data_IF_503955407298
#
_entry.id   IF_503955407298
#
_cell.length_a   1.000
_cell.length_b   1.000
_cell.length_c   1.000
_cell.angle_alpha   90.00
_cell.angle_beta   90.00
_cell.angle_gamma   90.00
#
_symmetry.space_group_name_H-M   'P 1'
#
loop_
_entity.id
_entity.type
_entity.pdbx_description
1 polymer ?
#
# COMPACT_ATOMS: atom_id res chain seq x y z
N UNK A 1 -15.13 -20.94 -6.37
CA UNK A 1 -14.38 -19.92 -6.95
C UNK A 1 -14.48 -19.26 -7.94
N UNK A 2 -13.88 -18.04 -8.25
CA UNK A 2 -14.47 -17.64 -9.72
C UNK A 2 -13.06 -16.93 -9.76
N UNK A 3 -13.22 -16.96 -11.86
CA UNK A 3 -11.94 -15.43 -12.20
C UNK A 3 -12.80 -15.25 -13.29
N UNK A 4 -12.43 -14.15 -13.33
CA UNK A 4 -12.65 -13.14 -14.89
C UNK A 4 -11.48 -12.02 -15.15
N UNK A 5 -11.89 -10.80 -16.01
CA UNK A 5 -11.17 -10.02 -16.55
C UNK A 5 -11.63 -8.56 -16.22
N UNK A 6 -11.03 -7.52 -15.88
CA UNK A 6 -11.96 -6.23 -16.01
C UNK A 6 -12.05 -5.87 -17.75
N UNK A 7 -13.45 -5.31 -17.79
CA UNK A 7 -13.22 -4.63 -18.41
C UNK A 7 -12.50 -2.91 -19.32
N UNK A 8 -13.04 -2.50 -20.12
CA UNK A 8 -11.71 -1.35 -20.71
C UNK A 8 -11.82 -0.18 -19.59
N UNK A 9 -12.89 -0.06 -18.41
CA UNK A 9 -12.71 1.01 -17.53
C UNK A 9 -12.12 0.71 -16.65
N UNK A 10 -11.29 -1.12 -16.70
CA UNK A 10 -10.87 -1.53 -14.93
C UNK A 10 -12.23 -1.87 -14.01
N UNK A 11 -13.68 -2.00 -14.72
CA UNK A 11 -14.47 -2.96 -13.70
C UNK A 11 -14.70 -4.01 -13.48
N UNK A 12 -15.18 -4.78 -12.00
CA UNK A 12 -15.19 -6.34 -12.49
C UNK A 12 -15.44 -6.61 -11.43
N UNK A 13 -16.35 -7.77 -11.50
CA UNK A 13 -17.76 -8.32 -10.59
C UNK A 13 -17.21 -9.84 -10.51
N UNK A 14 -17.04 -10.55 -9.41
CA UNK A 14 -16.80 -11.87 -9.11
C UNK A 14 -17.87 -12.85 -8.26
N UNK A 15 -18.17 -13.61 -8.16
CA UNK A 15 -19.12 -14.01 -7.60
C UNK A 15 -18.50 -15.62 -7.30
N UNK A 16 -18.48 -16.31 -6.31
CA UNK A 16 -18.29 -17.80 -5.91
C UNK A 16 -18.54 -18.45 -4.88
N UNK A 17 -18.65 -19.73 -5.11
CA UNK A 17 -18.86 -20.62 -3.44
C UNK A 17 -18.38 -21.66 -4.06
N UNK A 18 -18.37 -22.16 -2.39
CA UNK A 18 -17.09 -23.57 -1.99
C UNK A 18 -18.22 -24.35 -0.41
N UNK A 19 -17.71 -25.43 -0.47
CA UNK A 19 -18.57 -26.17 0.69
C UNK A 19 -17.70 -26.18 1.32
N UNK A 20 -17.31 -25.70 2.21
CA UNK A 20 -16.61 -25.84 3.57
C UNK A 20 -17.79 -25.96 4.96
N UNK A 21 -16.62 -26.73 6.20
CA UNK A 21 -17.15 -26.80 7.57
C UNK A 21 -17.24 -25.40 8.09
N UNK A 22 -16.15 -24.76 7.83
CA UNK A 22 -16.04 -23.38 8.33
C UNK A 22 -16.40 -22.34 8.04
N UNK A 23 -16.55 -21.23 8.01
CA UNK A 23 -16.63 -19.71 7.53
C UNK A 23 -15.46 -19.84 6.22
N UNK A 24 -15.61 -19.83 5.17
CA UNK A 24 -14.58 -19.52 4.28
C UNK A 24 -13.90 -18.07 4.45
N UNK A 25 -12.59 -18.08 4.18
CA UNK A 25 -11.48 -16.76 4.17
C UNK A 25 -11.30 -16.33 2.63
N UNK A 26 -12.11 -15.79 1.83
CA UNK A 26 -12.26 -15.37 0.46
C UNK A 26 -11.30 -14.12 0.14
N UNK A 27 -9.87 -14.54 -1.05
CA UNK A 27 -9.34 -13.57 -1.17
C UNK A 27 -9.24 -13.80 -3.03
N UNK A 28 -9.37 -12.29 -3.50
CA UNK A 28 -9.32 -11.79 -4.78
C UNK A 28 -7.86 -11.81 -5.25
N UNK A 29 -6.93 -12.30 -6.23
CA UNK A 29 -5.33 -12.15 -6.58
C UNK A 29 -5.94 -11.14 -7.81
N UNK A 30 -5.29 -10.12 -7.89
CA UNK A 30 -5.13 -9.14 -8.89
C UNK A 30 -3.52 -9.46 -9.79
N UNK A 31 -3.49 -9.89 -10.85
CA UNK A 31 -2.67 -9.99 -11.58
C UNK A 31 -2.61 -9.09 -12.79
N UNK A 32 -1.70 -8.06 -13.04
CA UNK A 32 -1.39 -6.79 -13.45
C UNK A 32 0.21 -6.77 -13.79
N UNK A 33 0.26 -5.83 -15.04
CA UNK A 33 1.43 -5.10 -15.72
C UNK A 33 1.53 -3.87 -15.31
N UNK A 34 1.02 -3.15 -14.84
CA UNK A 34 0.76 -2.09 -14.60
C UNK A 34 2.53 -1.10 -14.10
N UNK A 35 3.04 -0.35 -14.89
CA UNK A 35 4.63 -0.02 -14.41
C UNK A 35 5.52 -0.89 -14.59
N UNK A 36 5.40 -2.09 -15.34
CA UNK A 36 5.96 -2.94 -15.31
C UNK A 36 6.85 -2.93 -16.75
N UNK A 37 7.84 -3.09 -16.50
CA UNK A 37 9.19 -3.33 -17.35
C UNK A 37 9.63 -4.96 -17.59
N UNK A 38 9.14 -5.98 -17.10
CA UNK A 38 9.54 -6.82 -17.22
C UNK A 38 8.63 -8.09 -17.38
N UNK A 39 9.13 -9.37 -17.96
CA UNK A 39 8.35 -9.89 -18.83
C UNK A 39 6.91 -10.32 -17.57
N UNK A 40 6.89 -10.93 -16.40
CA UNK A 40 6.08 -11.72 -15.31
C UNK A 40 5.01 -10.41 -15.37
N UNK A 41 3.72 -10.89 -15.03
CA UNK A 41 2.54 -9.84 -14.02
C UNK A 41 3.05 -9.83 -12.77
N UNK A 42 2.69 -8.69 -11.96
CA UNK A 42 2.57 -8.59 -10.70
C UNK A 42 0.96 -9.02 -9.79
N UNK A 43 1.63 -9.23 -8.34
CA UNK A 43 0.47 -10.50 -8.10
C UNK A 43 -0.12 -9.76 -6.58
N UNK A 44 -1.31 -9.12 -6.52
CA UNK A 44 -1.98 -8.11 -5.41
C UNK A 44 -2.63 -9.18 -4.92
N UNK A 45 -3.02 -9.04 -3.62
CA UNK A 45 -3.43 -10.22 -3.18
C UNK A 45 -4.38 -9.38 -1.94
N UNK A 46 -6.26 -9.19 -1.99
CA UNK A 46 -6.87 -9.00 -0.95
C UNK A 46 -7.90 -10.20 -0.69
N UNK A 47 -8.33 -9.72 0.34
CA UNK A 47 -8.74 -10.79 1.78
C UNK A 47 -10.42 -9.89 1.54
N UNK A 48 -11.34 -10.64 1.32
CA UNK A 48 -13.07 -10.10 1.50
C UNK A 48 -13.16 -10.26 2.97
N UNK A 49 -13.61 -9.15 3.73
CA UNK A 49 -14.11 -9.31 5.52
C UNK A 49 -15.53 -9.89 5.54
N UNK A 50 -14.88 -10.79 6.43
CA UNK A 50 -15.84 -11.79 6.69
C UNK A 50 -16.91 -11.53 7.02
N UNK A 51 -17.69 -10.36 7.05
CA UNK A 51 -19.00 -9.50 7.08
C UNK A 51 -19.73 -9.85 6.22
N UNK A 52 -18.88 -9.94 4.72
CA UNK A 52 -20.01 -9.95 3.37
C UNK A 52 -19.70 -11.38 2.79
N UNK A 53 -19.23 -12.52 4.12
CA UNK A 53 -19.23 -14.15 3.35
C UNK A 53 -20.93 -14.32 4.21
N UNK A 54 -21.84 -15.02 2.80
CA UNK A 54 -23.07 -15.68 3.52
C UNK A 54 -23.25 -17.02 3.16
N UNK A 55 -23.64 -17.55 4.14
CA UNK A 55 -24.54 -19.13 4.07
C UNK A 55 -25.16 -19.48 2.76
N UNK A 56 -24.86 -20.32 1.81
CA UNK A 56 -25.73 -20.67 0.81
C UNK A 56 -25.20 -20.48 -0.31
N UNK A 57 -25.47 -20.89 -1.86
CA UNK A 57 -24.30 -19.83 -3.00
C UNK A 57 -24.50 -19.39 -3.61
N UNK A 58 -25.21 -18.27 -3.22
CA UNK A 58 -26.14 -17.06 -3.75
C UNK A 58 -25.30 -15.94 -2.41
N UNK A 59 -24.37 -14.51 -3.26
CA UNK A 59 -23.76 -14.18 -2.37
C UNK A 59 -25.01 -13.15 -1.72
N UNK A 60 -25.32 -12.75 -0.78
CA UNK A 60 -26.34 -11.39 0.22
C UNK A 60 -26.14 -10.17 0.00
N UNK A 61 -24.39 -10.36 0.02
CA UNK A 61 -23.73 -8.95 0.19
C UNK A 61 -22.59 -8.90 -0.76
N UNK A 62 -22.37 -7.83 -1.76
CA UNK A 62 -21.57 -7.15 -2.95
C UNK A 62 -20.74 -6.55 -1.65
N UNK A 63 -19.35 -7.00 -1.42
CA UNK A 63 -18.44 -6.18 -0.81
C UNK A 63 -17.57 -5.46 -2.52
N UNK A 64 -17.91 -4.07 -2.17
CA UNK A 64 -17.32 -3.09 -3.24
C UNK A 64 -15.87 -2.76 -2.35
N UNK A 65 -14.56 -3.44 -3.41
CA UNK A 65 -13.25 -2.75 -2.42
C UNK A 65 -12.99 -1.77 -3.18
N UNK A 66 -13.98 -0.63 -3.86
CA UNK A 66 -12.84 0.61 -4.29
C UNK A 66 -12.54 0.35 -5.55
N UNK A 67 -11.94 1.61 -5.72
CA UNK A 67 -10.67 2.11 -6.85
C UNK A 67 -9.00 2.15 -6.29
N UNK A 68 -9.03 0.50 -7.13
CA UNK A 68 -7.35 -0.11 -6.82
C UNK A 68 -6.72 0.53 -7.71
N UNK A 69 -5.59 1.23 -7.21
CA UNK A 69 -4.33 1.85 -8.48
C UNK A 69 -3.43 0.61 -8.20
N UNK A 70 -3.09 0.03 -9.25
CA UNK A 70 -2.15 -0.91 -9.49
C UNK A 70 -1.13 -0.50 -9.84
N UNK A 71 -0.99 0.88 -10.01
CA UNK A 71 1.01 1.38 -10.00
C UNK A 71 1.73 1.26 -8.72
N UNK A 72 0.48 1.41 -7.53
CA UNK A 72 0.43 1.17 -5.95
C UNK A 72 1.27 -0.17 -5.58
N UNK A 73 2.34 0.11 -4.94
CA UNK A 73 3.25 -0.87 -4.36
C UNK A 73 3.23 -1.08 -2.74
N UNK A 74 2.30 -2.50 -2.49
CA UNK A 74 1.62 -2.70 -1.17
C UNK A 74 3.10 -3.68 -1.03
N UNK A 75 3.44 -3.45 0.45
CA UNK A 75 3.96 -4.39 1.01
C UNK A 75 3.72 -5.71 1.31
N UNK A 76 4.24 -6.94 0.71
CA UNK A 76 4.60 -7.92 0.97
C UNK A 76 3.62 -7.97 -0.74
N UNK A 77 3.63 -7.56 -1.61
CA UNK A 77 3.25 -7.61 -2.89
C UNK A 77 4.79 -8.54 -3.46
N UNK A 78 4.75 -9.80 -4.34
CA UNK A 78 5.08 -10.73 -5.35
C UNK A 78 5.43 -10.23 -5.75
N UNK A 79 7.11 -9.46 -6.45
CA UNK A 79 7.43 -9.59 -7.55
C UNK A 79 8.00 -11.18 -7.88
N UNK A 80 7.94 -11.93 -8.95
CA UNK A 80 8.90 -12.89 -9.15
C UNK A 80 10.04 -12.43 -10.05
N UNK A 81 11.33 -12.27 -8.72
CA UNK A 81 12.50 -11.90 -9.24
C UNK A 81 13.86 -13.29 -9.96
N UNK A 82 14.14 -13.23 -10.96
CA UNK A 82 14.97 -14.19 -11.77
C UNK A 82 16.39 -13.17 -10.84
N UNK A 83 16.74 -14.70 -9.75
CA UNK A 83 18.03 -14.19 -9.27
C UNK A 83 19.32 -14.10 -10.00
N UNK A 84 19.75 -13.40 -10.91
CA UNK A 84 20.84 -12.54 -11.01
C UNK A 84 22.10 -12.64 -10.52
N UNK A 85 22.86 -13.93 -10.07
CA UNK A 85 24.32 -13.72 -8.82
C UNK A 85 25.27 -12.64 -9.99
N UNK A 86 25.25 -11.49 -9.65
CA UNK A 86 26.55 -10.66 -9.79
C UNK A 86 27.59 -10.83 -8.84
N UNK A 87 28.52 -11.05 -9.04
CA UNK A 87 30.19 -11.05 -8.07
C UNK A 87 30.28 -9.93 -7.99
N UNK A 88 30.77 -8.97 -6.96
CA UNK A 88 30.78 -7.65 -6.40
C UNK A 88 32.33 -7.56 -5.86
N UNK A 89 33.10 -7.25 -7.50
CA UNK A 89 34.54 -6.83 -6.88
C UNK A 89 34.45 -5.26 -5.84
N UNK A 90 35.17 -5.38 -4.87
CA UNK A 90 35.13 -4.11 -3.62
C UNK A 90 36.06 -3.43 -4.01
N UNK A 91 36.82 -2.41 -4.85
CA UNK A 91 37.55 -1.39 -4.92
C UNK A 91 37.07 -0.42 -3.89
N UNK A 92 37.86 -0.40 -2.94
CA UNK A 92 38.57 0.81 -1.83
C UNK A 92 38.94 2.32 -2.52
N UNK A 93 37.86 2.70 -2.96
CA UNK A 93 38.24 4.08 -3.59
C UNK A 93 37.62 5.37 -2.03
N UNK A 94 38.90 6.33 -2.04
CA UNK A 94 39.07 7.70 -1.06
C UNK A 94 37.65 7.70 -0.51
N UNK A 95 37.34 8.02 0.47
CA UNK A 95 36.44 9.07 0.90
C UNK A 95 36.43 10.06 0.73
N UNK A 96 35.65 10.47 -0.26
CA UNK A 96 35.13 11.75 -0.42
C UNK A 96 33.77 11.87 0.37
N UNK A 97 34.11 13.48 1.03
CA UNK A 97 32.99 13.64 1.96
C UNK A 97 31.77 13.81 1.11
N UNK A 98 30.78 12.78 1.70
CA UNK A 98 29.31 12.61 0.97
C UNK A 98 28.51 14.17 1.82
N UNK A 99 28.08 14.80 0.35
CA UNK A 99 27.18 16.17 0.68
C UNK A 99 25.72 15.60 0.75
N UNK A 100 24.97 15.51 1.79
CA UNK A 100 23.41 15.28 1.76
C UNK A 100 23.14 16.58 1.07
N UNK A 101 22.09 15.75 -0.15
CA UNK A 101 21.16 16.63 -0.51
C UNK A 101 19.65 16.69 0.41
N UNK A 102 18.70 17.71 0.34
CA UNK A 102 17.22 17.94 0.78
C UNK A 102 16.85 17.34 -0.39
N UNK A 103 15.88 15.86 0.06
CA UNK A 103 14.71 15.45 -1.08
C UNK A 103 13.43 16.19 -0.36
N UNK A 104 12.15 15.42 -1.64
CA UNK A 104 11.15 15.68 -0.39
C UNK A 104 9.89 14.52 -1.62
N UNK A 105 9.18 14.11 -0.56
CA UNK A 105 7.96 13.76 -0.97
C UNK A 105 6.75 13.83 -0.98
N UNK A 106 5.58 13.54 -1.10
CA UNK A 106 4.32 14.10 -0.87
C UNK A 106 2.84 12.93 -1.66
N UNK A 107 2.45 12.91 -0.96
CA UNK A 107 1.01 11.99 -0.96
C UNK A 107 -0.25 12.29 -0.49
N UNK A 108 -1.35 12.11 -1.62
CA UNK A 108 -2.72 12.32 -0.88
C UNK A 108 -3.47 10.78 -1.35
N UNK A 109 -4.53 11.19 -1.13
CA UNK A 109 -5.89 10.10 -1.35
C UNK A 109 -7.17 10.48 -0.35
N UNK A 110 -8.18 9.24 -0.55
CA UNK A 110 -8.50 8.98 0.77
C UNK A 110 -9.23 7.68 0.93
N UNK A 111 -9.54 7.65 2.07
CA UNK A 111 -9.83 6.29 2.99
C UNK A 111 -11.54 5.96 3.38
N UNK A 112 -11.73 4.82 2.57
CA UNK A 112 -13.21 4.22 3.13
C UNK A 112 -13.00 3.34 4.04
N UNK A 113 -14.12 3.02 4.91
CA UNK A 113 -14.29 2.04 5.67
C UNK A 113 -15.61 1.26 5.37
N UNK A 114 -16.01 0.30 4.79
CA UNK A 114 -17.52 -0.12 4.34
C UNK A 114 -17.74 0.63 3.62
N UNK A 115 -17.33 1.41 2.67
CA UNK A 115 -17.90 2.13 1.55
C UNK A 115 -18.15 3.67 2.16
N UNK A 116 -18.03 4.20 3.17
CA UNK A 116 -17.79 5.25 3.53
C UNK A 116 -16.83 5.91 3.76
N UNK A 117 -16.63 7.33 3.98
CA UNK A 117 -15.26 8.38 4.07
C UNK A 117 -14.85 7.70 5.69
N UNK A 118 -13.86 7.30 5.90
CA UNK A 118 -13.08 6.91 7.43
C UNK A 118 -12.34 7.87 7.78
N UNK A 119 -12.78 8.62 8.60
CA UNK A 119 -12.29 10.08 9.46
C UNK A 119 -11.62 10.01 10.21
N UNK A 120 -10.55 10.51 11.09
CA UNK A 120 -9.72 10.93 11.62
C UNK A 120 -8.78 9.47 11.58
N UNK A 121 -8.43 8.86 10.64
CA UNK A 121 -7.20 7.91 10.44
C UNK A 121 -5.87 8.21 9.94
N UNK A 122 -4.99 8.04 11.21
CA UNK A 122 -4.29 8.19 10.78
C UNK A 122 -2.88 7.79 10.11
N UNK A 123 -2.27 8.87 9.08
CA UNK A 123 -1.06 8.61 8.21
C UNK A 123 0.26 9.71 8.55
N UNK A 124 0.99 8.32 8.23
CA UNK A 124 2.31 8.83 7.93
C UNK A 124 3.00 8.48 7.17
N UNK A 125 3.77 9.87 6.54
CA UNK A 125 5.20 9.37 5.67
C UNK A 125 6.28 9.31 6.09
N UNK A 126 6.88 8.16 5.98
CA UNK A 126 8.41 8.14 6.17
C UNK A 126 9.11 8.01 4.85
N UNK A 127 10.74 7.95 5.24
CA UNK A 127 11.67 7.91 4.42
C UNK A 127 11.65 5.97 5.12
N UNK A 128 12.17 5.19 4.16
CA UNK A 128 12.43 3.54 3.88
C UNK A 128 14.10 3.38 4.04
N UNK A 129 14.23 3.89 5.39
CA UNK A 129 16.16 3.46 5.13
C UNK A 129 16.46 2.39 5.17
N UNK A 130 17.05 1.84 3.98
CA UNK A 130 17.17 0.38 3.75
C UNK A 130 18.46 0.43 4.61
N UNK A 131 18.68 0.54 5.93
CA UNK A 131 19.88 1.05 6.20
C UNK A 131 20.21 0.41 7.83
N UNK A 132 20.50 1.31 8.42
CA UNK A 132 21.02 0.80 10.00
C UNK A 132 19.76 1.76 11.17
N UNK A 133 19.60 2.64 10.45
CA UNK A 133 18.45 3.92 11.05
C UNK A 133 17.18 3.01 11.22
N UNK A 134 16.82 3.96 11.95
CA UNK A 134 15.58 3.79 12.15
C UNK A 134 14.19 4.84 11.21
N UNK A 135 13.61 4.42 9.91
CA UNK A 135 12.39 4.92 9.42
C UNK A 135 12.29 6.49 9.78
N UNK A 136 13.11 7.86 8.86
CA UNK A 136 12.82 8.82 9.06
C UNK A 136 11.32 9.21 9.00
N UNK A 137 10.55 9.60 10.39
CA UNK A 137 9.55 10.28 10.09
C UNK A 137 9.54 11.80 9.81
N UNK A 138 9.00 11.56 8.12
CA UNK A 138 8.81 12.73 7.16
C UNK A 138 7.37 13.69 7.15
N UNK A 139 6.78 13.44 7.85
CA UNK A 139 5.53 14.05 7.72
C UNK A 139 3.96 13.45 8.51
N UNK A 140 3.49 13.64 9.68
CA UNK A 140 2.20 13.08 9.78
C UNK A 140 0.80 14.15 9.94
N UNK A 141 -0.20 13.24 10.04
CA UNK A 141 -1.78 13.91 9.64
C UNK A 141 -2.36 12.48 9.72
N UNK A 142 -3.68 13.52 9.40
CA UNK A 142 -5.00 12.45 9.93
C UNK A 142 -6.32 12.55 8.27
N UNK A 143 -6.82 11.69 7.85
CA UNK A 143 -7.65 12.00 7.27
C UNK A 143 -9.11 12.49 7.89
N UNK A 144 -10.19 13.90 7.11
CA UNK A 144 -10.81 14.74 7.25
C UNK A 144 -12.05 14.23 7.20
N UNK A 145 -12.78 14.45 8.07
CA UNK A 145 -14.34 14.32 7.68
C UNK A 145 -14.83 13.64 6.21
N UNK A 146 -14.65 13.54 5.18
CA UNK A 146 -14.88 13.07 4.00
C UNK A 146 -13.89 12.23 3.54
N UNK A 147 -12.77 11.36 4.76
CA UNK A 147 -11.83 10.69 4.60
C UNK A 147 -10.57 10.95 3.65
N UNK A 148 -10.36 12.18 3.50
CA UNK A 148 -9.47 12.60 2.46
C UNK A 148 -8.29 12.88 3.49
N UNK A 149 -7.35 12.56 2.41
CA UNK A 149 -5.99 13.06 3.36
C UNK A 149 -4.58 13.65 2.27
N UNK A 150 -3.36 14.43 2.47
CA UNK A 150 -2.54 14.96 2.29
C UNK A 150 -1.49 14.98 2.97
N UNK A 151 0.09 14.28 2.61
CA UNK A 151 1.43 14.68 3.61
C UNK A 151 2.45 15.35 2.40
N UNK A 152 3.40 16.19 3.06
CA UNK A 152 4.42 16.12 2.34
C UNK A 152 5.45 16.46 3.72
N UNK A 153 6.68 16.22 2.75
CA UNK A 153 7.71 15.95 4.13
C UNK A 153 8.86 16.01 2.98
N UNK A 154 10.11 15.90 3.71
CA UNK A 154 11.63 16.03 3.14
C UNK A 154 12.31 15.86 4.34
N UNK A 155 13.42 14.87 3.99
CA UNK A 155 14.63 14.63 5.08
C UNK A 155 16.14 14.96 3.99
N UNK A 156 17.07 15.31 4.83
CA UNK A 156 18.61 15.91 4.34
C UNK A 156 19.19 14.16 3.85
N UNK A 157 19.02 13.37 2.51
CA UNK A 157 20.01 12.45 2.72
C UNK A 157 20.97 11.98 1.52
N UNK A 158 22.17 11.26 1.77
CA UNK A 158 23.06 11.17 0.54
C UNK A 158 22.72 10.24 -0.57
N UNK A 159 21.71 9.52 -0.53
CA UNK A 159 20.50 8.35 -1.40
C UNK A 159 19.50 8.78 -1.58
N UNK A 160 19.00 8.57 -3.05
CA UNK A 160 17.84 8.58 -2.78
C UNK A 160 16.47 8.11 -2.17
N UNK A 161 15.63 9.23 -1.23
CA UNK A 161 14.60 8.98 -0.75
C UNK A 161 13.64 7.28 -0.64
N UNK A 162 13.57 6.40 0.30
CA UNK A 162 12.70 5.68 -0.52
C UNK A 162 11.35 6.04 0.51
N UNK A 163 10.19 6.73 -0.16
CA UNK A 163 9.17 7.49 0.74
C UNK A 163 8.18 6.42 0.82
N UNK A 164 7.40 5.69 2.06
CA UNK A 164 6.53 5.22 1.99
C UNK A 164 5.07 5.83 3.16
N UNK A 165 4.34 5.38 2.76
CA UNK A 165 2.82 6.03 3.42
C UNK A 165 2.59 4.60 4.72
N UNK A 166 2.23 5.04 5.61
CA UNK A 166 1.72 4.41 6.10
C UNK A 166 0.29 4.69 6.76
N UNK A 167 -0.65 3.63 6.77
CA UNK A 167 -2.02 4.12 7.20
C UNK A 167 -2.44 3.05 8.66
N UNK A 168 -2.53 4.03 9.75
CA UNK A 168 -3.11 3.64 10.79
C UNK A 168 -4.94 3.12 11.23
N UNK A 169 -5.48 1.98 11.41
CA UNK A 169 -7.02 2.21 11.15
C UNK A 169 -7.68 0.83 12.08
N UNK A 170 -8.46 1.21 12.26
CA UNK A 170 -9.38 -0.24 13.63
C UNK A 170 -10.81 -0.58 12.31
N UNK A 171 -10.66 0.10 11.44
CA UNK A 171 -11.61 -0.44 10.33
C UNK A 171 -11.77 -2.15 10.44
N UNK A 172 -12.98 -2.79 10.86
CA UNK A 172 -13.29 -3.88 10.74
C UNK A 172 -12.56 -4.82 11.88
N UNK A 173 -11.22 -4.32 12.89
CA UNK A 173 -10.82 -4.81 13.52
C UNK A 173 -11.40 -4.76 15.25
N UNK A 174 -12.27 -4.59 15.63
CA UNK A 174 -13.44 -4.94 16.81
C UNK A 174 -12.73 -4.56 18.13
N UNK A 175 -12.38 -5.06 18.95
CA UNK A 175 -11.81 -4.71 20.26
C UNK A 175 -10.45 -5.40 20.11
N UNK A 176 -10.23 -5.35 19.02
CA UNK A 176 -8.61 -6.23 19.41
C UNK A 176 -7.43 -5.04 19.62
N UNK A 177 -6.20 -5.18 20.44
CA UNK A 177 -5.24 -4.25 20.97
C UNK A 177 -4.58 -3.50 19.31
N UNK A 178 -4.14 -2.61 19.74
CA UNK A 178 -3.09 -1.99 18.51
C UNK A 178 -3.94 -1.94 17.19
N UNK A 179 -3.35 -0.87 16.42
CA UNK A 179 -3.92 -0.50 15.05
C UNK A 179 -3.12 -1.23 14.00
N UNK A 180 -4.45 -1.90 13.02
CA UNK A 180 -3.86 -2.28 11.62
C UNK A 180 -3.43 -1.19 10.96
N UNK A 181 -2.30 -1.63 10.06
CA UNK A 181 -1.17 -1.08 9.81
C UNK A 181 -1.04 -1.33 8.22
N UNK A 182 -1.62 -0.75 7.53
CA UNK A 182 -1.13 -0.82 6.16
C UNK A 182 -0.23 0.48 5.20
N UNK A 183 1.28 -0.32 4.40
CA UNK A 183 2.11 0.06 3.96
C UNK A 183 2.09 0.26 2.65
N UNK A 184 2.07 1.46 1.99
CA UNK A 184 2.53 1.64 0.58
C UNK A 184 3.91 2.42 0.43
N UNK A 185 4.44 1.79 -0.53
CA UNK A 185 5.32 2.69 -1.29
C UNK A 185 5.21 3.61 -2.29
N UNK A 186 5.46 4.50 -2.11
CA UNK A 186 5.38 5.59 -3.65
C UNK A 186 6.80 5.96 -4.19
N UNK A 187 6.70 5.90 -5.62
CA UNK A 187 7.56 5.59 -6.61
C UNK A 187 8.63 6.89 -6.11
N UNK A 188 9.64 6.39 -6.80
CA UNK A 188 10.91 7.14 -6.82
C UNK A 188 10.43 8.76 -7.77
N UNK A 189 9.94 8.47 -9.35
CA UNK A 189 9.72 9.28 -9.88
C UNK A 189 8.77 10.10 -9.03
N UNK A 190 8.72 10.37 -7.97
CA UNK A 190 7.45 10.88 -7.75
C UNK A 190 8.76 11.70 -6.10
N UNK A 191 9.98 11.35 -5.76
CA UNK A 191 10.56 12.27 -5.21
C UNK A 191 11.18 13.80 -6.12
N UNK A 192 11.31 14.70 -5.26
CA UNK A 192 11.94 15.97 -5.86
C UNK A 192 13.15 16.71 -4.70
N UNK A 193 14.11 16.69 -5.88
CA UNK A 193 15.10 17.62 -5.03
C UNK A 193 14.56 18.93 -4.30
N UNK A 194 15.11 19.51 -3.17
CA UNK A 194 14.35 20.37 -2.15
C UNK A 194 13.67 19.79 -1.01
N UNK A 195 13.06 20.79 -0.35
CA UNK A 195 12.23 20.85 0.69
C UNK A 195 10.63 20.47 0.41
N UNK A 196 10.48 20.91 -1.33
CA UNK A 196 8.89 20.87 -1.41
C UNK A 196 9.15 19.94 -2.72
N UNK A 197 7.70 18.74 -2.67
CA UNK A 197 7.55 18.13 -3.54
C UNK A 197 7.27 18.76 -4.66
N UNK A 198 7.79 18.78 -5.95
CA UNK A 198 7.12 19.21 -7.09
C UNK A 198 6.01 18.45 -7.92
N UNK A 199 5.88 16.70 -7.44
CA UNK A 199 4.56 16.04 -7.63
C UNK A 199 4.50 15.80 -6.59
N UNK A 200 2.99 15.87 -6.39
CA UNK A 200 1.84 14.30 -5.27
C UNK A 200 1.51 13.60 -6.04
N UNK A 201 1.57 12.48 -5.07
CA UNK A 201 1.68 10.60 -5.72
C UNK A 201 -0.17 10.49 -5.15
N UNK A 202 -0.77 10.37 -5.86
CA UNK A 202 -2.37 10.21 -5.72
C UNK A 202 -2.47 8.71 -5.11
N UNK A 203 -3.03 8.27 -4.84
CA UNK A 203 -3.10 6.82 -4.00
C UNK A 203 -4.24 6.32 -4.03
N UNK A 204 -5.42 7.24 -4.39
CA UNK A 204 -6.45 6.98 -5.06
C UNK A 204 -7.54 6.85 -3.59
N UNK A 205 -8.52 5.98 -3.75
CA UNK A 205 -9.10 5.51 -2.77
C UNK A 205 -9.22 4.06 -2.12
N UNK A 206 -8.98 4.10 -0.66
CA UNK A 206 -8.39 3.22 -0.27
C UNK A 206 -9.57 2.21 0.78
N UNK A 207 -9.85 1.07 0.08
CA UNK A 207 -10.99 0.80 1.44
C UNK A 207 -10.52 -0.14 2.56
N UNK A 208 -10.87 0.26 3.36
CA UNK A 208 -10.27 -0.65 4.88
C UNK A 208 -10.38 -1.47 5.18
N UNK A 209 -11.96 -1.98 4.65
CA UNK A 209 -12.40 -2.98 5.80
C UNK A 209 -11.79 -4.38 5.25
N UNK A 210 -11.33 -4.57 4.13
CA UNK A 210 -10.60 -5.76 3.46
C UNK A 210 -8.91 -6.23 4.08
N UNK A 211 -8.33 -7.08 4.38
CA UNK A 211 -7.02 -7.40 4.80
C UNK A 211 -6.18 -7.41 3.65
N UNK A 212 -5.47 -6.60 3.76
CA UNK A 212 -4.25 -6.50 2.82
C UNK A 212 -2.99 -7.50 2.73
N UNK A 213 -2.21 -7.95 1.42
CA UNK A 213 -1.05 -8.55 1.93
C UNK A 213 -0.34 -8.04 3.16
N UNK A 214 0.74 -8.42 3.35
CA UNK A 214 1.94 -7.52 4.13
C UNK A 214 1.19 -6.46 4.83
N UNK A 215 -0.23 -6.54 5.54
CA UNK A 215 -0.51 -5.98 6.86
C UNK A 215 0.06 -6.25 8.22
N UNK A 216 0.39 -5.19 8.45
CA UNK A 216 0.83 -5.61 10.34
C UNK A 216 -0.47 -4.65 11.23
N UNK A 217 0.78 -5.03 12.47
CA UNK A 217 -0.56 -4.73 13.59
C UNK A 217 0.67 -3.68 14.17
N UNK A 218 0.40 -2.41 14.39
CA UNK A 218 1.28 -1.67 15.19
C UNK A 218 0.21 -0.92 16.54
N UNK A 219 1.49 -1.61 17.43
CA UNK A 219 0.91 -0.58 19.07
C UNK A 219 1.80 0.35 19.72
N UNK A 220 2.44 1.26 19.32
CA UNK A 220 3.33 2.34 19.54
C UNK A 220 3.45 3.26 18.71
N UNK A 221 2.45 3.52 17.70
CA UNK A 221 2.14 4.22 16.90
C UNK A 221 1.71 5.75 17.45
#
# INVERSE_FOLDING_TARGET
MAQGRTDAYGHFTLEGHTAEFTTIDPKVNIYHKCEHKKVCSRKVTFWVPKTYVSKGKIPKKIYDMGVIQLALKYKGESEMKLITIVAFAVVFTSCDALVGRTQSAGVKGVLKCNGKPAANVKVKLYDDDRGIDADDLMAEGKSDRQGNFELKGHTDEFTTIDPKLNVYHDCEDGLTPCQRKITIVIPDSYVSSGKTPKKIYDAGTIELAGKFKGEERDCLN
#
